data_IF_229746671196
#
_entry.id   IF_229746671196
#
_cell.length_a   1.000
_cell.length_b   1.000
_cell.length_c   1.000
_cell.angle_alpha   90.00
_cell.angle_beta   90.00
_cell.angle_gamma   90.00
#
_symmetry.space_group_name_H-M   'P 1'
#
loop_
_entity.id
_entity.type
_entity.pdbx_description
1 polymer ?
#
# COMPACT_ATOMS: atom_id res chain seq x y z
N UNK A 1 -1.01 -11.54 10.11
CA UNK A 1 -1.23 -10.44 10.81
C UNK A 1 -2.69 -9.92 11.40
N UNK A 2 -3.60 -10.46 10.99
CA UNK A 2 -5.11 -10.17 11.69
C UNK A 2 -4.78 -10.59 13.25
N UNK A 3 -4.11 -12.03 13.06
CA UNK A 3 -4.45 -12.06 14.57
C UNK A 3 -3.00 -11.49 15.65
N UNK A 4 -1.86 -11.63 14.51
CA UNK A 4 -0.97 -10.72 15.30
C UNK A 4 -1.43 -9.30 15.76
N UNK A 5 -2.19 -8.52 14.79
CA UNK A 5 -2.89 -7.25 15.18
C UNK A 5 -3.73 -7.03 16.57
N UNK A 6 -4.66 -8.17 16.70
CA UNK A 6 -5.41 -8.53 17.77
C UNK A 6 -4.56 -8.78 19.01
N UNK A 7 -3.49 -9.63 19.04
CA UNK A 7 -2.51 -10.08 19.93
C UNK A 7 -1.88 -9.20 20.67
N UNK A 8 -1.69 -7.66 19.65
CA UNK A 8 -1.10 -6.75 19.72
C UNK A 8 -1.90 -5.62 20.82
N UNK A 9 -3.04 -5.92 20.11
CA UNK A 9 -4.21 -5.15 20.75
C UNK A 9 -4.22 -5.36 22.33
N UNK A 10 -4.41 -6.36 22.66
CA UNK A 10 -4.81 -7.48 23.81
C UNK A 10 -3.68 -6.56 25.23
N UNK A 11 -1.93 -6.81 24.41
CA UNK A 11 -1.26 -6.57 25.21
C UNK A 11 -1.01 -5.04 25.65
N UNK A 12 -1.12 -4.14 24.80
CA UNK A 12 -0.86 -2.76 24.40
C UNK A 12 -2.25 -1.96 25.82
N UNK A 13 -1.58 -1.49 26.46
CA UNK A 13 -2.03 -0.65 27.03
C UNK A 13 -2.38 0.57 26.14
N UNK A 14 -3.57 1.77 26.50
CA UNK A 14 -3.93 3.09 25.72
C UNK A 14 -2.33 4.02 26.09
N UNK A 15 -0.95 3.19 25.69
CA UNK A 15 -0.14 3.91 25.28
C UNK A 15 0.75 4.36 23.86
N UNK A 16 0.76 5.21 23.55
CA UNK A 16 0.91 5.57 22.08
C UNK A 16 2.31 6.26 21.79
N UNK A 17 3.59 5.20 22.19
CA UNK A 17 4.73 5.76 22.16
C UNK A 17 5.23 6.62 21.41
N UNK A 18 4.43 6.75 19.36
CA UNK A 18 4.90 7.14 18.68
C UNK A 18 3.89 8.74 18.35
N UNK A 19 2.73 8.80 19.13
CA UNK A 19 2.66 10.34 19.03
C UNK A 19 3.38 11.18 19.66
N UNK A 20 4.37 11.44 19.92
CA UNK A 20 5.34 12.08 20.55
C UNK A 20 5.71 12.88 19.13
N UNK A 21 5.85 12.02 18.18
CA UNK A 21 6.35 12.36 17.18
C UNK A 21 5.39 13.84 16.07
N UNK A 22 4.08 14.15 16.91
CA UNK A 22 2.95 14.62 16.51
C UNK A 22 2.41 15.72 16.86
N UNK A 23 3.45 15.87 18.18
CA UNK A 23 3.33 17.22 19.54
C UNK A 23 3.02 18.42 18.63
N UNK A 24 3.58 18.72 17.88
CA UNK A 24 3.98 20.08 17.18
C UNK A 24 2.75 20.24 16.12
N UNK A 25 1.56 19.36 15.98
CA UNK A 25 1.33 19.33 14.79
C UNK A 25 -0.59 20.13 15.30
N UNK A 26 -0.51 20.44 16.79
CA UNK A 26 -1.92 20.93 17.45
C UNK A 26 -2.50 22.30 16.99
N UNK A 27 -3.87 22.15 16.37
CA UNK A 27 -4.72 22.88 15.65
C UNK A 27 -6.47 22.73 16.45
N UNK A 28 -7.48 23.99 16.36
CA UNK A 28 -8.74 23.56 16.96
C UNK A 28 -9.82 23.42 16.57
N UNK A 29 -9.49 22.38 14.78
CA UNK A 29 -10.47 21.87 14.53
C UNK A 29 -10.48 20.25 14.49
N UNK A 30 -11.71 20.14 14.11
CA UNK A 30 -11.68 18.35 13.88
C UNK A 30 -12.05 17.97 12.54
N UNK A 31 -10.98 16.63 11.83
CA UNK A 31 -10.45 16.98 10.25
C UNK A 31 -11.70 15.63 10.25
N UNK A 32 -11.90 15.93 8.70
CA UNK A 32 -13.35 14.74 7.90
C UNK A 32 -12.87 13.77 8.07
N UNK A 33 -11.62 13.97 7.09
CA UNK A 33 -11.46 12.76 6.17
C UNK A 33 -10.44 12.06 7.05
N UNK A 34 -10.92 11.20 7.73
CA UNK A 34 -9.25 10.54 8.74
C UNK A 34 -8.96 9.11 8.40
N UNK A 35 -10.02 8.01 7.57
CA UNK A 35 -10.22 6.89 7.05
C UNK A 35 -8.57 6.63 6.09
N UNK A 36 -7.28 6.12 6.27
CA UNK A 36 -5.79 5.82 5.85
C UNK A 36 -6.02 4.38 5.10
N UNK A 37 -5.61 4.30 3.70
CA UNK A 37 -5.43 3.46 3.53
C UNK A 37 -3.85 3.67 2.86
N UNK A 38 -3.36 1.93 3.74
CA UNK A 38 -1.55 2.36 3.23
C UNK A 38 -1.64 0.87 2.40
N UNK A 39 -0.51 1.14 1.50
CA UNK A 39 -0.07 0.00 0.61
C UNK A 39 0.99 0.53 0.45
N UNK A 40 1.82 -0.44 0.76
CA UNK A 40 3.50 -0.97 0.77
C UNK A 40 3.78 -0.74 -1.20
N UNK A 41 4.56 -0.23 -1.56
CA UNK A 41 4.56 -0.10 -2.99
C UNK A 41 5.33 -1.14 -3.40
N UNK A 42 5.32 -1.90 -4.37
CA UNK A 42 5.59 -3.31 -4.95
C UNK A 42 6.68 -3.93 -3.76
N UNK A 43 5.57 -4.27 -2.92
CA UNK A 43 6.49 -4.71 -1.29
C UNK A 43 7.57 -5.67 -1.67
N UNK A 44 7.11 -7.13 -2.17
CA UNK A 44 8.11 -7.96 -2.16
C UNK A 44 9.42 -7.69 -2.92
N UNK A 45 9.38 -6.71 -4.06
CA UNK A 45 10.32 -5.90 -4.85
C UNK A 45 11.60 -5.19 -3.85
N UNK A 46 10.31 -3.95 -3.13
CA UNK A 46 11.28 -3.45 -2.56
C UNK A 46 11.78 -3.63 -1.36
N UNK A 47 11.02 -4.84 -0.43
CA UNK A 47 12.09 -5.85 0.92
C UNK A 47 13.49 -6.54 -0.40
N UNK A 48 13.51 -6.98 -1.51
CA UNK A 48 14.68 -7.25 -1.66
C UNK A 48 15.31 -6.45 -2.50
N UNK A 49 15.20 -5.29 -2.67
CA UNK A 49 16.17 -4.25 -3.27
C UNK A 49 16.91 -3.90 -1.58
N UNK A 50 16.17 -4.22 -0.43
CA UNK A 50 17.14 -3.33 0.48
C UNK A 50 18.28 -3.99 0.74
N UNK A 51 19.04 -5.21 0.34
CA UNK A 51 20.40 -5.93 0.32
C UNK A 51 20.78 -5.45 -0.86
N UNK A 52 20.37 -5.22 -2.08
CA UNK A 52 20.60 -5.10 -3.38
C UNK A 52 20.40 -3.54 -3.85
N UNK A 53 21.72 -2.55 -3.64
CA UNK A 53 21.23 -1.37 -4.12
C UNK A 53 21.57 -1.00 -5.38
N UNK A 54 22.43 -2.24 -6.03
CA UNK A 54 22.91 -2.20 -7.52
C UNK A 54 21.65 -2.16 -8.13
N UNK A 55 20.36 -2.74 -7.39
CA UNK A 55 19.65 -3.14 -8.84
C UNK A 55 18.40 -2.55 -8.27
N UNK A 56 19.01 -1.34 -7.87
CA UNK A 56 18.00 0.18 -7.76
C UNK A 56 17.48 1.03 -9.09
N UNK A 57 16.71 1.29 -9.73
CA UNK A 57 15.85 1.68 -10.60
C UNK A 57 16.42 0.78 -12.11
N UNK A 58 16.15 -0.60 -12.07
CA UNK A 58 16.07 -1.70 -12.61
C UNK A 58 14.79 -2.02 -12.69
N UNK A 59 14.79 -2.97 -13.89
CA UNK A 59 13.27 -3.75 -14.08
C UNK A 59 13.23 -5.02 -13.27
N UNK A 60 13.00 -4.93 -12.04
CA UNK A 60 12.84 -6.54 -11.31
C UNK A 60 11.48 -6.85 -10.82
N UNK A 61 12.05 -8.23 -10.93
CA UNK A 61 10.29 -9.02 -10.79
C UNK A 61 10.73 -10.10 -9.71
N UNK A 62 9.90 -10.57 -8.47
CA UNK A 62 9.24 -11.66 -8.00
C UNK A 62 8.75 -12.85 -8.17
N UNK A 63 10.07 -14.29 -8.42
CA UNK A 63 9.09 -14.96 -8.79
C UNK A 63 10.04 -16.42 -8.63
N UNK A 64 9.53 -17.52 -8.74
CA UNK A 64 9.87 -18.92 -8.49
C UNK A 64 10.76 -18.87 -9.45
N UNK A 65 11.17 -18.69 -10.54
CA UNK A 65 11.65 -18.90 -11.77
C UNK A 65 13.10 -18.76 -11.45
N UNK A 66 14.03 -19.41 -11.21
CA UNK A 66 15.67 -19.12 -11.81
C UNK A 66 15.85 -19.01 -12.80
N UNK A 67 15.25 -19.05 -14.37
CA UNK A 67 15.58 -18.57 -15.20
C UNK A 67 15.91 -19.87 -16.46
N UNK A 68 16.05 -21.40 -15.65
CA UNK A 68 16.34 -22.60 -16.84
C UNK A 68 14.98 -22.89 -17.04
N UNK A 69 14.99 -23.54 -18.30
CA UNK A 69 14.23 -23.95 -19.23
C UNK A 69 12.80 -24.56 -18.76
N UNK A 70 11.56 -24.16 -18.80
CA UNK A 70 10.42 -24.77 -18.34
C UNK A 70 9.74 -23.42 -17.06
N UNK A 71 11.04 -22.74 -17.21
CA UNK A 71 10.99 -20.89 -16.15
C UNK A 71 9.45 -20.26 -16.73
N UNK A 72 9.09 -20.33 -18.27
CA UNK A 72 8.24 -19.35 -19.00
C UNK A 72 6.82 -19.17 -17.92
N UNK A 73 6.43 -20.38 -17.45
CA UNK A 73 5.68 -20.97 -16.86
C UNK A 73 5.24 -20.36 -15.65
N UNK A 74 5.92 -20.07 -14.64
CA UNK A 74 5.99 -19.25 -13.46
C UNK A 74 5.36 -17.94 -13.54
N UNK A 75 4.66 -17.77 -12.12
CA UNK A 75 3.98 -16.24 -12.78
C UNK A 75 4.86 -15.21 -11.80
N UNK A 76 4.63 -14.12 -11.82
CA UNK A 76 5.57 -12.88 -11.04
C UNK A 76 4.87 -12.30 -10.18
N UNK A 77 5.29 -12.49 -9.12
CA UNK A 77 4.03 -12.19 -7.50
C UNK A 77 4.39 -10.72 -7.26
N UNK A 78 5.65 -9.94 -8.13
CA UNK A 78 5.52 -8.78 -7.73
C UNK A 78 6.58 -7.71 -8.62
N UNK A 79 6.56 -6.91 -9.15
CA UNK A 79 7.38 -6.36 -10.54
C UNK A 79 7.40 -4.81 -9.99
N UNK A 80 8.92 -3.92 -10.26
CA UNK A 80 9.43 -2.77 -9.80
C UNK A 80 8.35 -1.69 -10.73
N UNK A 81 8.23 -0.86 -10.18
CA UNK A 81 7.76 0.12 -11.22
C UNK A 81 8.44 0.23 -12.82
N UNK A 82 9.91 0.19 -12.74
CA UNK A 82 10.71 0.09 -13.81
C UNK A 82 9.89 -0.81 -14.96
N UNK A 83 9.77 -1.81 -14.60
CA UNK A 83 9.29 -3.25 -14.77
C UNK A 83 7.62 -2.99 -15.29
N UNK A 84 7.14 -2.28 -14.18
CA UNK A 84 5.66 -1.84 -14.72
C UNK A 84 5.66 -0.34 -16.05
N UNK A 85 6.51 0.08 -15.61
CA UNK A 85 6.36 1.27 -17.41
C UNK A 85 7.08 0.38 -18.11
N UNK A 86 7.51 -0.46 -18.54
CA UNK A 86 8.04 -1.67 -19.29
C UNK A 86 6.43 -2.46 -19.89
N UNK A 87 5.61 -2.61 -19.22
CA UNK A 87 3.77 -3.25 -19.71
C UNK A 87 4.34 -4.51 -18.68
N UNK A 88 5.30 -4.71 -17.89
CA UNK A 88 5.03 -5.89 -17.16
C UNK A 88 4.04 -5.46 -15.51
N UNK A 89 3.08 -7.17 -15.00
CA UNK A 89 2.17 -6.64 -14.31
C UNK A 89 2.46 -7.67 -13.68
N UNK A 90 2.31 -7.80 -12.22
CA UNK A 90 1.86 -8.69 -11.19
C UNK A 90 0.83 -10.17 -11.61
N UNK A 91 0.98 -11.23 -11.15
CA UNK A 91 0.35 -12.38 -12.15
C UNK A 91 0.52 -12.77 -13.07
N UNK A 92 1.14 -12.05 -14.00
CA UNK A 92 1.47 -12.37 -15.58
C UNK A 92 2.98 -13.49 -15.55
N UNK A 93 2.24 -13.98 -16.78
CA UNK A 93 3.68 -15.36 -16.89
C UNK A 93 5.00 -14.47 -17.21
N UNK A 94 6.08 -15.39 -16.80
CA UNK A 94 7.19 -14.72 -16.95
C UNK A 94 7.68 -15.16 -18.46
N UNK A 95 7.29 -15.74 -19.30
CA UNK A 95 7.42 -15.83 -20.72
C UNK A 95 6.71 -14.52 -21.35
N UNK A 96 6.00 -14.18 -20.59
CA UNK A 96 5.01 -13.07 -21.28
C UNK A 96 5.85 -11.53 -21.13
N UNK A 97 6.18 -11.29 -19.51
CA UNK A 97 7.20 -10.23 -19.45
C UNK A 97 8.12 -9.95 -19.91
N UNK A 98 8.97 -10.99 -20.46
CA UNK A 98 10.34 -10.88 -20.86
C UNK A 98 10.22 -10.19 -22.55
N UNK A 99 8.86 -10.39 -23.09
CA UNK A 99 8.65 -10.30 -24.53
C UNK A 99 8.66 -8.57 -24.49
N UNK A 100 7.88 -7.94 -23.39
CA UNK A 100 7.95 -6.41 -23.14
C UNK A 100 9.51 -5.83 -22.17
N UNK A 101 9.67 -6.85 -21.70
CA UNK A 101 10.91 -6.45 -20.83
C UNK A 101 11.87 -7.43 -20.93
N UNK A 102 12.80 -7.39 -21.97
CA UNK A 102 13.75 -8.64 -22.34
C UNK A 102 15.01 -8.28 -20.84
N UNK A 103 15.60 -7.13 -20.73
CA UNK A 103 16.46 -6.94 -19.25
C UNK A 103 15.48 -7.14 -17.85
N UNK A 104 14.22 -7.99 -17.81
CA UNK A 104 14.49 -8.46 -16.68
C UNK A 104 15.02 -8.79 -15.11
N UNK A 105 14.93 -8.78 -14.75
CA UNK A 105 16.01 -9.18 -13.30
C UNK A 105 14.60 -9.56 -12.62
N UNK A 106 15.07 -11.37 -12.45
CA UNK A 106 14.30 -12.58 -11.36
C UNK A 106 14.70 -12.60 -10.37
N UNK A 107 13.92 -12.28 -9.14
CA UNK A 107 14.62 -12.75 -8.10
C UNK A 107 13.78 -13.79 -7.20
N UNK A 108 14.26 -14.53 -5.92
CA UNK A 108 13.54 -15.25 -5.35
C UNK A 108 12.65 -14.73 -4.18
N UNK A 109 11.75 -15.39 -3.06
CA UNK A 109 11.20 -15.17 -2.63
C UNK A 109 11.91 -15.06 -1.36
N UNK A 110 11.67 -14.06 -0.39
CA UNK A 110 12.16 -13.97 0.34
C UNK A 110 11.28 -13.75 1.89
N UNK A 111 10.57 -14.79 2.16
CA UNK A 111 9.08 -15.11 2.46
C UNK A 111 9.72 -14.74 4.44
N UNK A 112 10.79 -14.59 5.27
CA UNK A 112 11.06 -14.89 5.84
C UNK A 112 10.64 -12.95 6.42
N UNK A 113 11.60 -12.53 5.56
CA UNK A 113 11.88 -11.03 5.31
C UNK A 113 10.65 -10.27 5.18
N UNK A 114 9.66 -10.57 4.24
CA UNK A 114 8.55 -10.01 4.00
C UNK A 114 8.19 -10.02 5.25
N UNK A 115 7.82 -11.47 6.18
CA UNK A 115 7.21 -11.19 7.44
C UNK A 115 7.47 -10.34 8.39
N UNK A 116 8.97 -10.10 8.60
CA UNK A 116 10.06 -9.74 9.39
C UNK A 116 9.26 -7.99 9.43
N UNK A 117 9.21 -7.29 8.10
CA UNK A 117 8.83 -5.96 7.74
C UNK A 117 7.61 -6.23 7.78
N UNK A 118 6.82 -7.02 7.71
CA UNK A 118 4.97 -6.72 8.46
C UNK A 118 4.94 -6.64 9.27
N UNK A 119 5.44 -7.18 10.24
CA UNK A 119 5.33 -6.89 11.73
C UNK A 119 5.91 -5.83 12.06
N UNK A 120 7.10 -5.20 12.03
CA UNK A 120 7.36 -3.97 12.08
C UNK A 120 6.21 -2.96 11.91
N UNK A 121 5.92 -2.76 10.30
CA UNK A 121 5.21 -1.98 9.73
C UNK A 121 3.82 -2.05 10.73
N UNK A 122 3.24 -2.66 11.13
CA UNK A 122 2.33 -3.05 11.99
C UNK A 122 2.67 -2.31 13.29
N UNK A 123 3.57 -2.80 13.66
CA UNK A 123 4.09 -2.37 15.36
C UNK A 123 4.38 -0.83 15.58
N UNK A 124 4.99 -0.14 14.23
CA UNK A 124 5.21 1.29 13.51
C UNK A 124 3.93 1.85 14.13
N UNK A 125 2.56 1.06 13.54
CA UNK A 125 1.27 2.15 13.22
C UNK A 125 0.76 1.89 14.69
N UNK A 126 1.00 0.70 15.16
CA UNK A 126 0.20 0.39 16.64
C UNK A 126 0.89 1.59 18.07
N UNK A 127 2.06 2.25 17.57
CA UNK A 127 2.02 3.48 18.16
C UNK A 127 1.79 4.30 18.06
N UNK A 128 1.03 4.46 16.82
CA UNK A 128 0.00 5.74 16.95
C UNK A 128 -1.21 5.62 17.54
N UNK A 129 -1.92 3.98 16.85
CA UNK A 129 -3.61 4.22 17.07
C UNK A 129 -4.15 2.59 17.10
N UNK A 130 -4.93 2.16 18.30
CA UNK A 130 -5.09 0.56 18.07
C UNK A 130 -6.35 0.52 17.04
N UNK A 131 -6.86 1.45 16.03
CA UNK A 131 -7.89 1.40 15.45
C UNK A 131 -7.01 0.85 13.93
N UNK A 132 -6.69 -0.24 13.69
CA UNK A 132 -5.66 -0.65 12.27
C UNK A 132 -6.95 -1.85 11.76
N UNK A 133 -7.22 -1.98 10.72
CA UNK A 133 -7.82 -2.77 9.95
C UNK A 133 -6.62 -3.57 8.96
N UNK A 134 -6.11 -4.85 9.30
CA UNK A 134 -5.43 -5.87 8.20
C UNK A 134 -5.84 -6.39 7.62
N UNK A 135 -5.62 -6.23 6.44
CA UNK A 135 -6.28 -6.61 4.70
C UNK A 135 -5.09 -7.69 4.20
N UNK A 136 -3.44 -7.10 4.27
CA UNK A 136 -2.74 -8.12 3.91
C UNK A 136 -1.47 -8.11 4.65
N UNK A 137 -0.02 -8.97 4.19
CA UNK A 137 0.88 -8.60 4.87
C UNK A 137 1.55 -6.96 4.64
N UNK A 138 0.88 -6.40 3.24
CA UNK A 138 1.45 -4.94 2.95
C UNK A 138 0.40 -4.33 3.27
N UNK A 139 -0.71 -4.65 3.10
CA UNK A 139 -2.47 -3.44 3.06
C UNK A 139 -2.92 -3.32 4.68
N UNK A 140 -3.57 -2.39 4.42
CA UNK A 140 -4.11 -1.93 6.00
C UNK A 140 -5.31 -0.97 5.69
N UNK A 141 -6.36 -0.78 6.74
CA UNK A 141 -7.16 0.62 6.77
C UNK A 141 -5.84 1.09 8.23
N UNK A 142 -6.24 2.41 8.34
CA UNK A 142 -5.69 2.87 9.92
C UNK A 142 -7.42 4.21 9.79
N UNK A 143 -7.52 4.04 10.97
CA UNK A 143 -8.78 5.13 11.60
C UNK A 143 -7.70 6.25 12.70
N UNK A 144 -8.24 7.56 11.74
CA UNK A 144 -7.02 8.78 12.78
C UNK A 144 -8.27 9.30 13.60
N UNK A 145 -8.95 9.33 13.65
CA UNK A 145 -10.10 10.19 14.07
C UNK A 145 -9.88 9.78 15.41
N UNK A 146 -10.06 9.02 16.56
CA UNK A 146 -9.85 9.31 17.88
C UNK A 146 -8.26 9.98 18.31
N UNK A 147 -7.23 9.90 17.19
CA UNK A 147 -5.98 9.97 17.57
C UNK A 147 -5.71 11.90 17.06
N UNK A 148 -6.89 12.22 16.06
CA UNK A 148 -6.80 13.23 15.94
C UNK A 148 -7.35 14.17 17.13
N UNK A 149 -8.59 13.89 17.64
CA UNK A 149 -9.28 14.25 18.44
C UNK A 149 -8.84 14.34 19.94
N UNK A 150 -7.94 13.40 20.37
CA UNK A 150 -7.17 13.07 21.75
C UNK A 150 -5.91 14.16 21.53
N UNK A 151 -5.40 14.16 20.61
CA UNK A 151 -4.35 15.13 19.94
C UNK A 151 -4.54 16.47 19.37
N UNK A 152 -5.68 16.64 19.57
CA UNK A 152 -5.80 18.00 18.80
C UNK A 152 -5.14 18.47 17.74
N UNK A 153 -5.36 17.53 16.31
CA UNK A 153 -4.49 17.76 15.14
C UNK A 153 -5.27 17.65 14.65
N UNK A 154 -5.51 19.03 13.47
CA UNK A 154 -6.10 19.06 12.08
C UNK A 154 -5.68 18.15 10.96
N UNK A 155 -4.35 18.44 10.70
CA UNK A 155 -3.57 18.02 9.29
C UNK A 155 -3.77 16.25 8.80
N UNK A 156 -4.26 15.75 9.12
CA UNK A 156 -3.94 14.05 8.55
C UNK A 156 -3.26 14.30 8.06
N UNK A 157 -2.77 14.71 6.83
CA UNK A 157 -1.52 14.70 5.77
C UNK A 157 -0.44 14.79 6.65
N UNK A 158 -0.11 15.42 7.06
CA UNK A 158 1.00 15.41 7.84
C UNK A 158 1.12 14.61 9.26
N UNK A 159 0.15 13.56 9.47
CA UNK A 159 0.48 12.75 10.75
C UNK A 159 0.80 11.47 9.30
N UNK A 160 0.33 11.57 8.35
CA UNK A 160 0.70 10.50 6.97
C UNK A 160 2.30 10.55 6.63
N UNK A 161 2.86 11.62 6.73
CA UNK A 161 3.80 12.62 5.74
C UNK A 161 4.78 11.58 7.69
N UNK A 162 4.64 11.72 8.42
CA UNK A 162 5.65 11.52 9.61
C UNK A 162 5.65 9.71 9.90
N UNK A 163 4.11 9.42 9.60
CA UNK A 163 4.46 7.62 9.50
C UNK A 163 4.89 7.51 8.42
N UNK A 164 5.10 7.91 6.93
CA UNK A 164 5.81 7.47 5.53
C UNK A 164 7.02 7.48 5.98
N UNK A 165 7.16 8.46 6.77
CA UNK A 165 8.41 8.40 6.91
C UNK A 165 9.64 7.54 7.33
N UNK A 166 8.68 7.48 9.20
CA UNK A 166 9.10 6.52 10.06
C UNK A 166 8.63 5.10 8.99
N UNK A 167 8.05 4.58 8.41
CA UNK A 167 8.19 2.98 7.76
C UNK A 167 9.21 2.91 6.94
N UNK A 168 9.64 4.56 6.08
CA UNK A 168 11.12 4.06 5.09
C UNK A 168 12.03 4.48 6.12
N UNK A 169 12.43 4.88 7.13
CA UNK A 169 13.73 5.01 8.22
C UNK A 169 13.54 3.38 8.72
N UNK A 170 12.68 2.96 9.12
CA UNK A 170 12.90 1.84 9.59
C UNK A 170 12.48 0.42 8.66
N UNK A 171 11.93 0.18 7.74
CA UNK A 171 12.03 -0.77 6.89
C UNK A 171 13.00 -0.43 5.68
N UNK A 172 13.22 0.55 5.37
CA UNK A 172 13.91 0.56 3.89
C UNK A 172 12.75 0.81 2.40
N UNK A 173 11.29 0.79 3.21
CA UNK A 173 10.81 0.29 1.95
C UNK A 173 9.40 1.91 2.09
N UNK A 174 9.06 1.97 0.73
CA UNK A 174 8.07 3.05 0.67
C UNK A 174 6.46 2.44 0.65
N UNK A 175 5.64 3.72 0.89
CA UNK A 175 4.43 3.31 1.05
C UNK A 175 3.33 4.70 1.03
N UNK A 176 2.72 3.95 -0.04
CA UNK A 176 2.00 5.06 -0.32
C UNK A 176 0.62 4.75 0.41
N UNK A 177 -0.15 6.37 0.64
CA UNK A 177 -1.00 6.44 1.53
C UNK A 177 -2.19 6.95 0.74
N UNK A 178 -3.35 6.16 1.06
CA UNK A 178 -4.43 7.23 0.10
C UNK A 178 -5.39 7.99 1.79
N UNK A 179 -6.15 8.50 1.84
CA UNK A 179 -6.88 9.25 2.52
C UNK A 179 -8.18 9.77 2.48
N UNK A 180 -9.29 9.70 2.96
CA UNK A 180 -11.00 10.06 2.98
C UNK A 180 -11.43 9.58 4.03
N UNK A 181 -13.01 10.12 4.04
CA UNK A 181 -13.96 10.11 4.96
C UNK A 181 -14.72 8.45 5.15
N UNK A 182 -13.91 7.65 3.72
CA UNK A 182 -14.70 6.16 3.98
C UNK A 182 -13.83 5.30 3.93
N UNK A 183 -13.47 3.81 3.52
CA UNK A 183 -13.06 3.04 3.34
C UNK A 183 -12.49 3.03 1.79
N UNK A 184 -13.84 3.33 1.13
CA UNK A 184 -13.84 2.62 -0.25
C UNK A 184 -13.16 4.38 -1.03
N UNK A 185 -12.82 5.48 -0.31
CA UNK A 185 -12.69 6.65 -0.88
C UNK A 185 -11.00 6.58 -0.49
N UNK A 186 -10.53 5.89 0.67
CA UNK A 186 -9.32 6.09 1.14
C UNK A 186 -8.47 5.14 0.38
N UNK A 187 -9.46 3.97 0.01
CA UNK A 187 -8.54 2.99 -1.37
C UNK A 187 -8.06 3.42 -2.50
N UNK A 188 -9.17 4.42 -2.97
CA UNK A 188 -9.38 5.15 -4.37
C UNK A 188 -8.18 5.91 -4.34
N UNK A 189 -7.90 6.99 -3.19
CA UNK A 189 -7.41 7.36 -3.07
C UNK A 189 -5.56 7.21 -2.85
N UNK A 190 -5.25 6.07 -2.87
CA UNK A 190 -4.19 5.29 -2.84
C UNK A 190 -4.16 5.26 -3.97
N UNK A 191 -4.72 4.82 -4.95
CA UNK A 191 -4.12 4.81 -6.68
C UNK A 191 -3.70 5.91 -7.34
N UNK A 192 -4.16 7.14 -6.77
CA UNK A 192 -3.33 8.36 -7.54
C UNK A 192 -2.17 8.60 -6.42
N UNK A 193 -2.23 8.33 -5.35
CA UNK A 193 -0.92 8.27 -4.52
C UNK A 193 0.10 7.94 -4.87
N UNK A 194 0.02 6.47 -5.52
CA UNK A 194 0.99 5.34 -5.98
C UNK A 194 2.21 6.02 -7.16
N UNK A 195 3.20 5.74 -7.12
CA UNK A 195 4.10 5.39 -6.10
C UNK A 195 4.62 6.19 -4.85
N UNK A 196 5.24 5.67 -3.82
CA UNK A 196 5.86 6.65 -2.98
C UNK A 196 4.86 7.94 -2.53
N UNK A 197 3.64 7.80 -2.86
CA UNK A 197 3.14 9.16 -2.36
C UNK A 197 1.80 9.21 -1.34
N UNK A 198 0.96 10.15 -0.65
CA UNK A 198 -0.28 10.32 -0.20
C UNK A 198 -1.05 11.22 -0.60
N UNK A 199 -2.33 10.85 -0.93
CA UNK A 199 -3.33 11.72 -1.64
C UNK A 199 -4.34 11.74 -0.88
N UNK A 200 -5.30 13.07 -0.71
CA UNK A 200 -6.36 12.84 0.03
C UNK A 200 -7.46 13.41 -0.83
N UNK A 201 -8.96 12.53 -0.79
CA UNK A 201 -9.75 13.37 -1.46
C UNK A 201 -11.06 13.58 -0.50
N UNK A 202 -10.60 15.09 -0.44
CA UNK A 202 -11.92 15.71 0.51
C UNK A 202 -13.35 15.53 0.36
N UNK A 203 -14.16 15.60 1.37
CA UNK A 203 -15.73 15.30 1.06
C UNK A 203 -16.52 15.79 0.21
N UNK A 204 -15.96 16.99 -0.34
CA UNK A 204 -16.76 18.02 -1.31
C UNK A 204 -16.19 17.87 -3.02
N UNK A 205 -15.18 16.52 -3.10
CA UNK A 205 -14.50 16.36 -4.02
C UNK A 205 -14.85 15.17 -4.54
N UNK A 206 -15.36 14.18 -3.89
CA UNK A 206 -15.77 12.83 -4.17
C UNK A 206 -16.76 12.98 -5.19
N UNK A 207 -17.90 13.70 -5.71
CA UNK A 207 -18.51 13.20 -6.63
C UNK A 207 -17.77 13.59 -8.35
N UNK A 208 -16.88 14.20 -8.44
CA UNK A 208 -15.96 15.04 -9.20
C UNK A 208 -14.74 13.45 -9.37
N UNK A 209 -14.49 12.82 -8.45
CA UNK A 209 -13.24 11.73 -8.81
C UNK A 209 -13.86 10.67 -8.71
N UNK A 210 -14.93 10.32 -8.27
CA UNK A 210 -16.01 8.93 -8.31
C UNK A 210 -16.31 8.99 -10.00
N UNK A 211 -16.44 9.89 -10.80
CA UNK A 211 -17.13 10.52 -12.31
C UNK A 211 -16.02 9.49 -13.07
N UNK A 212 -14.74 10.25 -13.13
CA UNK A 212 -13.51 10.11 -13.45
C UNK A 212 -12.80 8.33 -13.27
N UNK A 213 -13.14 7.55 -12.07
CA UNK A 213 -12.87 6.70 -12.03
C UNK A 213 -13.30 5.25 -13.30
N UNK A 214 -12.52 4.94 -13.38
CA UNK A 214 -12.56 3.49 -13.98
C UNK A 214 -13.91 2.30 -13.45
N UNK A 215 -14.76 1.90 -14.02
CA UNK A 215 -15.27 0.37 -13.20
C UNK A 215 -14.44 -0.40 -13.03
N UNK A 216 -13.56 -0.87 -13.21
CA UNK A 216 -12.19 -1.70 -13.39
C UNK A 216 -11.41 -1.72 -11.97
N UNK A 217 -11.55 -0.18 -11.73
CA UNK A 217 -10.75 0.12 -10.33
C UNK A 217 -11.07 0.31 -9.43
N UNK A 218 -12.44 0.01 -9.31
CA UNK A 218 -12.92 -0.28 -7.95
C UNK A 218 -13.10 -1.80 -7.03
N UNK A 219 -12.53 -1.71 -5.73
CA UNK A 219 -12.25 -2.80 -5.28
C UNK A 219 -13.40 -3.72 -5.15
N UNK A 220 -13.42 -5.28 -5.45
CA UNK A 220 -14.63 -6.35 -5.89
C UNK A 220 -14.78 -6.16 -7.21
N UNK A 221 -14.47 -5.62 -8.15
CA UNK A 221 -14.90 -5.91 -9.17
C UNK A 221 -13.59 -6.26 -10.09
N UNK A 222 -13.38 -7.53 -10.12
CA UNK A 222 -13.06 -8.48 -11.27
C UNK A 222 -13.29 -8.89 -12.48
N UNK A 223 -12.34 -9.22 -13.37
CA UNK A 223 -12.47 -9.60 -14.96
C UNK A 223 -13.81 -10.03 -15.18
N UNK A 224 -14.27 -11.22 -14.55
CA UNK A 224 -15.77 -11.74 -14.54
C UNK A 224 -17.44 -10.79 -14.08
N UNK A 225 -17.01 -10.10 -13.55
CA UNK A 225 -17.66 -8.68 -13.18
C UNK A 225 -17.77 -7.84 -14.52
N UNK A 226 -16.23 -7.46 -14.33
CA UNK A 226 -15.94 -5.74 -15.74
C UNK A 226 -17.02 -7.07 -16.91
N UNK A 227 -16.32 -8.15 -17.65
CA UNK A 227 -17.22 -8.69 -18.60
C UNK A 227 -18.69 -8.80 -18.68
N UNK A 228 -19.34 -9.02 -17.20
CA UNK A 228 -20.54 -8.82 -17.02
C UNK A 228 -21.50 -7.21 -17.71
N UNK A 229 -20.71 -6.52 -16.62
CA UNK A 229 -21.33 -5.15 -17.07
C UNK A 229 -21.00 -4.81 -18.51
N UNK A 230 -20.42 -5.07 -19.03
CA UNK A 230 -19.89 -4.65 -20.77
C UNK A 230 -20.79 -5.57 -21.31
N UNK A 231 -21.53 -6.53 -21.12
CA UNK A 231 -22.51 -6.95 -21.70
C UNK A 231 -23.93 -6.20 -21.81
N UNK A 232 -24.03 -5.39 -21.18
CA UNK A 232 -24.84 -4.42 -20.48
C UNK A 232 -24.43 -3.39 -20.77
N UNK A 233 -23.65 -2.53 -21.16
CA UNK A 233 -23.56 -1.60 -21.52
C UNK A 233 -22.78 -0.36 -21.33
N UNK A 234 -22.50 -0.71 -19.89
CA UNK A 234 -20.89 0.11 -19.13
C UNK A 234 -19.77 0.43 -19.69
N UNK A 235 -19.27 1.51 -19.74
CA UNK A 235 -17.99 1.40 -20.47
C UNK A 235 -17.17 1.36 -19.25
N UNK A 236 -15.77 1.25 -19.67
CA UNK A 236 -14.90 1.04 -18.69
C UNK A 236 -13.74 2.02 -18.97
#
# INVERSE_FOLDING_TARGET
MKRYVNELRENQANNFPSRVHLEHLVDENSPKETICHIDLDCFFVSVALRTRPELIGKPVAITHSRGIEGAGMSEIASCSYEARAQGVRNGCFIKNARKVCPDLICLPYQFDDYREVSKEIYSILLGYTLNIRAVSCDEMYVDLESLCKEMHITNVMEIISVIRSEILTKTGCNASVGIGNTMLIARIATQHAKPNGQFMIKLGDIDEVIKKEKISSLPGIGYNICAKLRKCGFIF
#
